data_IF_736957683920
#
_entry.id   IF_736957683920
#
_cell.length_a   1.000
_cell.length_b   1.000
_cell.length_c   1.000
_cell.angle_alpha   90.00
_cell.angle_beta   90.00
_cell.angle_gamma   90.00
#
_symmetry.space_group_name_H-M   'P 1'
#
loop_
_entity.id
_entity.type
_entity.pdbx_description
1 polymer ?
#
# COMPACT_ATOMS: atom_id res chain seq x y z
N UNK A 1 -9.47 -2.55 7.76
CA UNK A 1 -10.44 -1.72 7.46
C UNK A 1 -11.74 -1.70 6.29
N UNK A 2 -12.52 -1.17 6.04
CA UNK A 2 -14.24 -1.17 5.75
C UNK A 2 -13.67 -0.19 4.04
N UNK A 3 -12.50 0.34 3.82
CA UNK A 3 -12.39 1.30 2.63
C UNK A 3 -12.46 -0.07 1.30
N UNK A 4 -12.09 -1.42 1.29
CA UNK A 4 -12.29 -2.23 0.62
C UNK A 4 -13.52 -2.79 0.42
N UNK A 5 -14.73 -2.33 1.28
CA UNK A 5 -16.01 -2.94 1.19
C UNK A 5 -16.76 -1.63 0.03
N UNK A 6 -15.86 -0.48 1.07
CA UNK A 6 -16.86 0.99 -0.21
C UNK A 6 -16.11 1.13 -1.50
N UNK A 7 -14.59 0.62 -1.72
CA UNK A 7 -14.42 1.22 -3.07
C UNK A 7 -15.11 -0.46 -4.16
N UNK A 8 -15.11 -1.30 -3.33
CA UNK A 8 -16.03 -2.88 -4.39
C UNK A 8 -17.17 -2.31 -4.97
N UNK A 9 -18.10 -1.61 -3.97
CA UNK A 9 -19.33 -1.09 -4.26
C UNK A 9 -19.30 0.16 -5.45
N UNK A 10 -18.29 0.79 -5.56
CA UNK A 10 -17.89 1.52 -6.96
C UNK A 10 -17.93 2.81 -6.01
N UNK A 11 -18.11 3.37 -4.61
CA UNK A 11 -17.83 4.15 -4.35
C UNK A 11 -16.29 4.84 -3.72
N UNK A 12 -15.70 4.54 -4.71
CA UNK A 12 -13.91 5.14 -4.68
C UNK A 12 -13.64 6.12 -4.17
N UNK A 13 -14.45 7.43 -4.20
CA UNK A 13 -14.29 8.75 -4.01
C UNK A 13 -14.48 8.72 -2.61
N UNK A 14 -15.75 8.24 -1.84
CA UNK A 14 -15.37 7.97 -0.35
C UNK A 14 -14.46 7.09 0.60
N UNK A 15 -13.91 6.37 -0.30
CA UNK A 15 -12.46 5.59 0.08
C UNK A 15 -11.51 6.29 0.39
N UNK A 16 -11.63 7.11 -0.98
CA UNK A 16 -10.44 8.09 -0.72
C UNK A 16 -10.39 9.21 0.14
N UNK A 17 -11.41 9.58 0.64
CA UNK A 17 -11.97 10.55 1.36
C UNK A 17 -11.94 10.55 2.76
N UNK A 18 -11.41 9.03 3.07
CA UNK A 18 -11.72 9.09 4.55
C UNK A 18 -10.30 8.29 4.70
N UNK A 19 -9.45 7.91 3.60
CA UNK A 19 -7.93 8.05 4.07
C UNK A 19 -7.64 9.14 4.04
N UNK A 20 -7.34 10.19 3.03
CA UNK A 20 -7.26 11.75 3.02
C UNK A 20 -7.33 12.28 4.26
N UNK A 21 -8.81 12.04 4.87
CA UNK A 21 -8.96 12.81 6.39
C UNK A 21 -7.88 11.89 7.37
N UNK A 22 -8.13 10.54 7.69
CA UNK A 22 -7.10 10.37 8.26
C UNK A 22 -5.76 10.30 8.50
N UNK A 23 -4.95 10.71 7.12
CA UNK A 23 -3.95 11.54 6.75
C UNK A 23 -3.64 12.56 7.62
N UNK A 24 -4.31 13.52 7.35
CA UNK A 24 -5.12 14.94 8.01
C UNK A 24 -4.71 15.10 8.99
N UNK A 25 -5.55 14.22 9.99
CA UNK A 25 -5.73 14.54 11.20
C UNK A 25 -4.61 13.78 11.34
N UNK A 26 -3.66 12.90 10.88
CA UNK A 26 -2.14 11.87 11.65
C UNK A 26 -1.27 13.91 11.39
N UNK A 27 -1.36 14.33 10.34
CA UNK A 27 -0.30 14.91 9.86
C UNK A 27 -0.42 16.00 10.63
N UNK A 28 -1.72 16.48 11.44
CA UNK A 28 -1.93 17.96 12.62
C UNK A 28 -1.90 17.18 13.56
N UNK A 29 -1.95 15.82 14.22
CA UNK A 29 -1.65 15.26 15.86
C UNK A 29 -0.30 15.03 16.18
N UNK A 30 0.53 14.54 14.72
CA UNK A 30 1.84 14.23 14.73
C UNK A 30 2.54 15.13 15.86
N UNK A 31 2.83 16.56 15.28
CA UNK A 31 3.45 17.85 15.74
C UNK A 31 3.23 17.63 17.00
N UNK A 32 1.84 17.64 16.96
CA UNK A 32 1.02 18.24 18.84
C UNK A 32 1.52 17.08 19.60
N UNK A 33 1.57 16.02 19.27
CA UNK A 33 1.36 14.83 20.58
C UNK A 33 2.85 14.39 20.70
N UNK A 34 4.11 14.80 19.24
CA UNK A 34 5.45 14.59 19.86
C UNK A 34 6.40 15.75 20.28
N UNK A 35 5.87 16.94 19.90
CA UNK A 35 6.36 18.13 20.10
C UNK A 35 5.31 18.88 21.21
N UNK A 36 4.57 19.43 21.39
CA UNK A 36 3.83 20.24 21.93
C UNK A 36 3.48 19.46 23.33
N UNK A 37 3.44 18.11 23.53
CA UNK A 37 3.04 17.61 24.85
C UNK A 37 4.21 16.62 24.92
N UNK A 38 5.52 16.66 24.46
CA UNK A 38 5.93 16.00 24.61
C UNK A 38 6.63 14.31 24.85
N UNK A 39 5.31 13.62 24.00
CA UNK A 39 4.94 12.18 23.91
C UNK A 39 6.00 11.59 23.47
N UNK A 40 6.87 12.32 22.42
CA UNK A 40 7.85 11.44 21.73
C UNK A 40 7.23 10.05 20.99
N UNK A 41 7.73 9.04 20.74
CA UNK A 41 7.29 8.05 19.82
C UNK A 41 5.82 7.67 20.33
N UNK A 42 5.02 7.39 21.87
CA UNK A 42 4.01 7.42 22.31
C UNK A 42 3.08 8.56 21.51
N UNK A 43 3.33 9.35 21.22
CA UNK A 43 2.40 10.40 21.14
C UNK A 43 2.13 10.04 19.40
N UNK A 44 3.71 10.20 18.75
CA UNK A 44 2.89 9.27 17.56
C UNK A 44 2.08 8.14 17.36
N UNK A 45 2.55 7.22 17.95
CA UNK A 45 1.22 6.10 18.43
C UNK A 45 0.38 6.31 18.61
N UNK A 46 0.18 7.51 19.61
CA UNK A 46 -1.83 7.98 19.51
C UNK A 46 -2.25 8.96 18.62
N UNK A 47 -1.54 9.55 17.96
CA UNK A 47 -2.21 10.49 16.69
C UNK A 47 -2.55 8.99 15.30
N UNK A 48 -1.67 8.27 15.20
CA UNK A 48 -2.12 7.47 14.20
C UNK A 48 -3.01 6.71 14.65
N UNK A 49 -3.73 5.88 16.23
CA UNK A 49 -4.65 5.64 16.71
C UNK A 49 -5.89 6.59 16.01
N UNK A 50 -5.73 7.75 17.11
CA UNK A 50 -6.61 8.65 16.25
C UNK A 50 -6.95 9.03 14.97
N UNK A 51 -6.34 8.96 14.15
CA UNK A 51 -6.53 9.37 12.36
C UNK A 51 -7.21 8.07 12.24
N UNK A 52 -6.60 7.12 12.77
CA UNK A 52 -7.51 5.80 11.72
C UNK A 52 -8.98 5.34 12.71
N UNK A 53 -9.37 5.80 14.03
CA UNK A 53 -10.88 6.18 14.54
C UNK A 53 -11.47 6.75 13.78
N UNK A 54 -10.75 7.85 13.52
CA UNK A 54 -11.56 9.12 12.89
C UNK A 54 -12.10 8.66 11.84
N UNK A 55 -11.06 8.07 10.63
CA UNK A 55 -11.33 7.54 9.23
C UNK A 55 -12.25 6.83 9.50
N UNK A 56 -12.13 5.37 10.79
CA UNK A 56 -13.09 4.63 11.04
C UNK A 56 -14.80 4.65 11.28
N UNK A 57 -14.45 5.80 12.14
CA UNK A 57 -15.86 6.63 12.14
C UNK A 57 -16.84 7.00 10.81
N UNK A 58 -16.22 7.83 10.59
CA UNK A 58 -16.34 8.57 9.04
C UNK A 58 -16.84 7.31 7.74
N UNK A 59 -16.34 6.52 7.92
CA UNK A 59 -16.28 5.15 7.00
C UNK A 59 -17.68 4.32 7.64
N UNK A 60 -17.66 4.51 9.17
CA UNK A 60 -18.98 3.81 9.55
C UNK A 60 -20.50 4.72 9.86
N UNK A 61 -20.07 5.89 9.71
CA UNK A 61 -21.37 6.93 9.02
C UNK A 61 -21.75 6.98 8.08
N UNK A 62 -20.90 6.87 6.45
CA UNK A 62 -21.16 6.80 5.68
C UNK A 62 -22.04 5.84 4.84
N UNK A 63 -21.53 4.44 5.58
CA UNK A 63 -22.03 2.92 5.46
C UNK A 63 -23.66 2.80 5.90
N UNK A 64 -23.69 3.24 7.69
CA UNK A 64 -24.75 3.54 7.97
C UNK A 64 -26.22 4.23 7.28
N UNK A 65 -25.24 5.52 6.87
CA UNK A 65 -26.26 6.34 6.26
C UNK A 65 -26.91 5.62 4.91
N UNK A 66 -25.86 4.96 4.54
CA UNK A 66 -26.45 4.45 3.06
C UNK A 66 -26.59 2.68 3.22
N UNK A 67 -27.49 2.57 4.05
CA UNK A 67 -27.41 1.11 4.59
C UNK A 67 -28.48 0.33 3.38
N UNK A 68 -29.20 0.99 2.45
CA UNK A 68 -29.79 0.49 1.46
C UNK A 68 -29.17 -0.28 -0.16
N UNK A 69 -27.54 0.81 0.12
CA UNK A 69 -26.80 0.35 -0.81
C UNK A 69 -25.62 -0.85 -0.82
N UNK A 70 -25.31 -0.89 0.66
CA UNK A 70 -24.50 -2.23 1.28
C UNK A 70 -25.27 -3.38 1.12
N UNK A 71 -26.55 -2.70 1.29
CA UNK A 71 -27.34 -4.09 1.63
C UNK A 71 -27.33 -4.84 3.32
N UNK A 72 -27.31 -3.73 4.19
CA UNK A 72 -26.96 -4.27 5.33
C UNK A 72 -28.64 -4.46 6.17
N UNK A 73 -29.22 -4.91 5.67
CA UNK A 73 -30.60 -5.10 5.98
C UNK A 73 -30.36 -6.25 7.10
N UNK A 74 -31.26 -5.71 8.46
CA UNK A 74 -30.76 -6.64 9.78
C UNK A 74 -31.31 -8.17 9.27
N UNK A 75 -31.59 -8.82 8.29
CA UNK A 75 -32.20 -10.41 8.18
C UNK A 75 -30.62 -11.18 8.67
N UNK A 76 -30.52 -11.97 9.69
CA UNK A 76 -30.30 -13.04 10.08
C UNK A 76 -29.35 -13.08 9.58
N UNK A 77 -27.74 -12.62 9.83
CA UNK A 77 -26.54 -13.59 9.28
C UNK A 77 -25.99 -14.15 9.83
N UNK A 78 -26.80 -15.55 9.35
CA UNK A 78 -26.02 -16.81 9.36
C UNK A 78 -25.23 -16.74 8.41
N UNK A 79 -23.80 -17.55 9.43
CA UNK A 79 -22.25 -18.01 8.55
C UNK A 79 -23.18 -18.69 7.52
N UNK A 80 -22.91 -18.37 6.09
CA UNK A 80 -22.83 -19.22 4.94
C UNK A 80 -22.14 -19.69 5.07
N UNK A 81 -21.91 -21.43 5.21
CA UNK A 81 -20.87 -22.14 5.12
C UNK A 81 -19.97 -22.13 3.68
N UNK A 82 -20.76 -22.38 2.75
CA UNK A 82 -20.24 -21.99 1.42
C UNK A 82 -19.06 -21.09 1.29
N UNK A 83 -19.81 -19.42 1.38
CA UNK A 83 -18.90 -18.69 1.41
C UNK A 83 -18.06 -18.03 2.41
N UNK A 84 -18.07 -18.66 3.51
CA UNK A 84 -16.70 -18.86 4.44
C UNK A 84 -15.74 -19.75 3.74
N UNK A 85 -16.26 -21.27 3.20
CA UNK A 85 -15.26 -21.75 2.57
C UNK A 85 -14.41 -21.31 1.30
N UNK A 86 -15.20 -20.58 0.56
CA UNK A 86 -14.93 -19.58 -0.54
C UNK A 86 -13.61 -18.52 0.09
N UNK A 87 -13.87 -17.88 0.92
CA UNK A 87 -13.21 -16.83 1.52
C UNK A 87 -11.73 -17.66 2.00
N UNK A 88 -11.92 -18.40 3.36
CA UNK A 88 -10.69 -19.38 2.97
C UNK A 88 -9.71 -20.07 2.70
N UNK A 89 -10.50 -20.80 1.51
CA UNK A 89 -9.94 -21.23 0.16
C UNK A 89 -8.76 -20.20 -0.55
N UNK A 90 -9.59 -18.42 -0.19
CA UNK A 90 -8.51 -17.48 -0.99
C UNK A 90 -7.27 -16.87 -0.08
N UNK A 91 -8.24 -16.86 1.16
CA UNK A 91 -7.41 -16.09 2.52
C UNK A 91 -6.07 -17.00 2.89
N UNK A 92 -6.16 -18.68 2.54
CA UNK A 92 -5.19 -19.07 3.71
C UNK A 92 -4.17 -19.15 2.84
N UNK A 93 -4.01 -19.37 1.37
CA UNK A 93 -2.88 -19.46 0.39
C UNK A 93 -1.89 -18.12 0.37
N UNK A 94 -3.33 -16.70 -0.16
CA UNK A 94 -2.85 -15.36 0.09
C UNK A 94 -2.01 -14.89 1.35
N UNK A 95 -2.41 -15.55 2.48
CA UNK A 95 -1.78 -15.59 3.76
C UNK A 95 -0.33 -15.89 3.60
N UNK A 96 -0.40 -16.99 3.37
CA UNK A 96 0.93 -18.40 3.10
C UNK A 96 1.89 -17.49 2.10
N UNK A 97 1.52 -16.78 1.34
CA UNK A 97 2.13 -15.80 0.70
C UNK A 97 2.64 -14.93 1.11
N UNK A 98 2.13 -13.86 2.08
CA UNK A 98 2.30 -13.28 2.69
C UNK A 98 3.44 -13.12 3.87
N UNK A 99 3.45 -14.26 4.56
CA UNK A 99 4.47 -14.76 5.26
C UNK A 99 5.45 -15.26 4.94
N UNK A 100 5.50 -15.82 4.01
CA UNK A 100 7.19 -16.20 3.33
C UNK A 100 7.63 -15.21 2.51
N UNK A 101 6.95 -13.97 2.08
CA UNK A 101 7.64 -12.67 1.91
C UNK A 101 8.01 -11.85 3.12
N UNK A 102 7.35 -11.80 4.15
CA UNK A 102 7.52 -11.22 5.11
C UNK A 102 8.94 -11.81 5.77
N UNK A 103 8.86 -13.06 5.67
CA UNK A 103 10.16 -14.18 6.22
C UNK A 103 11.68 -13.87 5.38
N UNK A 104 11.25 -13.45 3.95
CA UNK A 104 12.26 -13.15 2.79
C UNK A 104 13.08 -12.08 3.46
N UNK A 105 12.18 -11.28 3.79
CA UNK A 105 12.29 -10.12 3.40
C UNK A 105 13.11 -9.58 5.26
N UNK A 106 12.95 -10.38 6.10
CA UNK A 106 13.23 -10.59 7.32
C UNK A 106 14.61 -10.86 7.47
N UNK A 107 14.91 -12.57 6.55
CA UNK A 107 16.42 -12.78 6.18
C UNK A 107 17.12 -12.12 5.51
N UNK A 108 16.64 -12.02 4.72
CA UNK A 108 17.63 -10.62 3.92
C UNK A 108 17.90 -8.95 4.28
N UNK A 109 17.34 -8.90 5.28
CA UNK A 109 17.51 -7.84 6.35
C UNK A 109 18.56 -7.82 7.29
N UNK A 110 18.51 -9.30 7.59
CA UNK A 110 19.61 -10.08 8.75
C UNK A 110 20.94 -10.18 8.09
N UNK A 111 21.20 -10.61 6.55
CA UNK A 111 21.99 -10.64 5.80
C UNK A 111 22.69 -9.16 5.71
N UNK A 112 22.38 -8.47 5.02
CA UNK A 112 22.35 -7.12 4.72
C UNK A 112 23.08 -6.43 6.40
N UNK A 113 22.72 -6.87 7.53
CA UNK A 113 23.38 -6.02 8.64
C UNK A 113 24.84 -6.49 8.70
N UNK A 114 24.83 -7.69 8.61
CA UNK A 114 26.14 -8.66 8.51
C UNK A 114 27.33 -7.63 7.99
N UNK A 115 27.20 -7.01 6.39
CA UNK A 115 27.35 -6.50 5.85
C UNK A 115 28.02 -5.22 6.27
N UNK A 116 27.74 -4.73 7.80
CA UNK A 116 27.36 -3.20 8.54
C UNK A 116 27.27 -2.61 8.12
N UNK A 117 27.42 -1.28 9.21
CA UNK A 117 26.34 0.04 9.38
C UNK A 117 25.75 0.61 7.37
N UNK A 118 26.95 0.58 7.29
CA UNK A 118 27.12 1.43 5.96
C UNK A 118 25.99 0.95 4.87
N UNK A 119 26.12 -0.75 4.96
CA UNK A 119 25.35 -1.33 4.19
C UNK A 119 24.06 -1.20 4.42
N UNK A 120 23.91 -1.44 5.89
CA UNK A 120 22.64 -1.37 5.90
C UNK A 120 21.43 -0.45 6.56
N UNK A 121 22.63 0.86 6.27
CA UNK A 121 21.90 2.27 6.09
C UNK A 121 21.79 2.57 4.42
N UNK A 122 22.64 2.18 3.29
CA UNK A 122 22.18 2.36 2.54
C UNK A 122 21.15 1.64 1.91
N UNK A 123 20.64 0.41 2.47
CA UNK A 123 19.58 -0.55 1.97
C UNK A 123 18.31 0.04 2.05
N UNK A 124 18.43 0.71 3.56
CA UNK A 124 17.52 1.27 4.08
C UNK A 124 16.88 2.77 3.25
N UNK A 125 17.77 3.70 3.22
CA UNK A 125 17.36 4.42 2.33
C UNK A 125 16.96 4.52 0.54
N UNK A 126 17.82 2.81 0.43
CA UNK A 126 17.07 2.64 -1.18
C UNK A 126 15.54 1.66 -0.92
N UNK A 127 15.61 1.05 0.30
CA UNK A 127 13.94 0.66 0.52
C UNK A 127 12.73 1.73 0.78
N UNK A 128 12.98 3.07 1.07
CA UNK A 128 12.54 4.08 0.86
C UNK A 128 11.84 4.48 -0.25
N UNK A 129 13.25 4.72 -1.22
CA UNK A 129 12.57 4.79 -2.81
C UNK A 129 12.22 4.05 -3.34
N UNK A 130 12.13 2.69 -3.28
CA UNK A 130 11.46 1.67 -3.74
C UNK A 130 10.30 1.78 -3.48
N UNK A 131 9.65 1.68 -2.07
CA UNK A 131 9.02 1.90 -1.48
C UNK A 131 7.66 2.75 -2.42
N UNK A 132 7.98 4.38 -2.68
CA UNK A 132 7.89 5.56 -3.09
C UNK A 132 7.04 5.04 -4.84
N UNK A 133 8.12 4.13 -4.98
CA UNK A 133 8.05 3.35 -7.05
C UNK A 133 6.80 2.67 -6.44
N UNK A 134 6.61 1.52 -5.37
CA UNK A 134 5.64 0.71 -5.44
C UNK A 134 4.59 1.37 -4.89
N UNK A 135 4.20 2.33 -4.44
CA UNK A 135 3.00 2.64 -4.10
C UNK A 135 2.16 3.21 -5.47
N UNK A 136 3.07 3.94 -6.31
CA UNK A 136 2.23 3.70 -7.70
C UNK A 136 1.53 2.40 -8.32
N UNK A 137 2.35 1.40 -8.30
CA UNK A 137 1.95 0.45 -8.95
C UNK A 137 0.91 -0.67 -8.01
N UNK A 138 0.73 -0.06 -6.94
CA UNK A 138 0.21 -0.80 -5.69
C UNK A 138 -1.85 0.30 -6.13
N UNK A 139 -0.94 1.08 -6.28
CA UNK A 139 -2.35 2.22 -6.88
C UNK A 139 -3.12 1.80 -7.60
N UNK A 140 -2.57 1.48 -8.73
CA UNK A 140 -2.73 0.76 -10.09
C UNK A 140 -3.40 -0.58 -10.23
N UNK A 141 -2.84 -1.41 -9.41
CA UNK A 141 -3.01 -2.77 -8.73
C UNK A 141 -4.73 -3.06 -7.96
N UNK A 142 -4.73 -1.73 -6.71
CA UNK A 142 -5.94 -1.86 -6.66
C UNK A 142 -7.30 -1.63 -7.22
N UNK A 143 -7.20 -0.22 -8.24
CA UNK A 143 -7.84 0.15 -9.01
C UNK A 143 -8.04 -0.87 -10.22
N UNK A 144 -7.87 -1.30 -10.79
CA UNK A 144 -8.06 -2.47 -11.70
C UNK A 144 -8.65 -3.73 -11.00
N UNK A 145 -8.02 -3.82 -9.64
CA UNK A 145 -8.91 -5.27 -9.44
C UNK A 145 -10.00 -4.80 -8.77
N UNK A 146 -10.13 -3.89 -8.33
CA UNK A 146 -11.71 -3.00 -8.52
C UNK A 146 -13.01 -3.62 -9.19
N UNK A 147 -11.95 -2.45 -10.59
CA UNK A 147 -13.01 -2.62 -12.21
C UNK A 147 -12.89 -3.97 -12.63
N UNK A 148 -12.36 -5.21 -12.23
CA UNK A 148 -12.01 -6.65 -12.72
C UNK A 148 -13.35 -7.06 -11.83
N UNK A 149 -13.67 -7.07 -10.38
CA UNK A 149 -13.92 -7.64 -9.54
C UNK A 149 -15.77 -6.97 -10.13
N UNK A 150 -16.14 -6.00 -10.27
CA UNK A 150 -17.14 -5.07 -10.51
C UNK A 150 -17.72 -5.91 -11.90
N UNK A 151 -16.65 -6.00 -12.93
CA UNK A 151 -17.17 -6.41 -14.27
C UNK A 151 -17.50 -7.65 -14.19
N UNK A 152 -16.91 -8.95 -13.51
CA UNK A 152 -17.15 -10.04 -13.40
C UNK A 152 -18.25 -10.27 -12.65
N UNK A 153 -18.39 -9.66 -11.38
CA UNK A 153 -20.13 -9.44 -11.05
C UNK A 153 -21.20 -9.09 -11.81
N UNK A 154 -20.78 -8.42 -12.83
CA UNK A 154 -22.12 -8.01 -14.21
C UNK A 154 -21.79 -9.05 -14.98
N UNK A 155 -21.23 -10.10 -15.04
CA UNK A 155 -21.10 -10.89 -16.13
C UNK A 155 -20.17 -10.64 -17.38
N UNK A 156 -19.64 -9.58 -17.45
CA UNK A 156 -18.82 -8.74 -18.58
C UNK A 156 -17.34 -8.76 -18.75
N UNK A 157 -17.09 -10.40 -18.85
CA UNK A 157 -16.19 -10.94 -19.17
C UNK A 157 -15.31 -10.29 -19.89
N UNK A 158 -15.63 -10.05 -21.33
CA UNK A 158 -14.80 -9.21 -22.58
C UNK A 158 -14.59 -8.12 -21.56
N UNK A 159 -15.23 -7.34 -20.89
CA UNK A 159 -14.72 -5.96 -20.20
C UNK A 159 -13.83 -6.27 -19.63
N UNK A 160 -13.93 -6.74 -18.45
CA UNK A 160 -13.05 -7.36 -17.31
C UNK A 160 -11.73 -7.61 -18.14
N UNK A 161 -11.31 -8.53 -19.17
CA UNK A 161 -10.02 -8.78 -19.92
C UNK A 161 -9.78 -7.47 -20.87
N UNK A 162 -10.40 -6.62 -21.15
CA UNK A 162 -9.92 -5.30 -21.18
C UNK A 162 -8.99 -4.54 -20.54
N UNK A 163 -10.16 -4.40 -19.32
CA UNK A 163 -9.19 -3.87 -18.34
C UNK A 163 -7.93 -4.22 -18.01
N UNK A 164 -7.40 -5.99 -17.77
CA UNK A 164 -6.64 -6.38 -17.42
C UNK A 164 -5.22 -5.75 -18.79
N UNK A 165 -5.49 -5.80 -20.03
CA UNK A 165 -4.90 -5.33 -20.69
C UNK A 165 -4.18 -3.80 -20.86
N UNK A 166 -5.82 -3.15 -20.73
CA UNK A 166 -5.17 -1.50 -20.17
C UNK A 166 -4.62 -1.08 -19.11
N UNK A 167 -4.78 -1.86 -18.04
CA UNK A 167 -4.27 -1.94 -16.93
C UNK A 167 -2.58 -2.12 -16.89
N UNK A 168 -2.42 -3.50 -17.44
CA UNK A 168 -0.79 -3.72 -17.57
C UNK A 168 -0.08 -3.01 -18.28
N UNK A 169 -0.80 -2.50 -19.22
CA UNK A 169 0.23 -1.39 -20.53
C UNK A 169 0.15 -0.12 -19.41
N UNK A 170 -0.85 0.33 -18.97
CA UNK A 170 -0.40 1.27 -18.10
C UNK A 170 0.37 1.34 -16.78
N UNK A 171 0.12 0.42 -16.16
CA UNK A 171 1.54 -0.46 -15.00
C UNK A 171 3.15 -0.69 -15.17
N UNK A 172 3.13 -0.81 -16.88
CA UNK A 172 4.44 -1.24 -17.35
C UNK A 172 5.54 0.51 -17.87
N UNK A 173 4.35 0.84 -18.36
CA UNK A 173 4.35 2.47 -18.61
C UNK A 173 4.91 3.27 -17.50
N UNK A 174 3.85 3.14 -16.54
CA UNK A 174 4.46 3.66 -15.17
C UNK A 174 5.57 3.18 -14.68
N UNK A 175 5.68 1.84 -14.87
CA UNK A 175 7.15 1.53 -13.99
C UNK A 175 8.46 2.08 -15.05
N UNK A 176 8.21 1.81 -16.42
CA UNK A 176 9.08 1.98 -17.31
C UNK A 176 9.46 3.48 -16.99
N UNK A 177 8.79 3.95 -16.86
CA UNK A 177 8.69 5.86 -16.36
C UNK A 177 9.96 6.39 -15.28
N UNK A 178 9.03 5.76 -13.81
CA UNK A 178 10.02 5.72 -12.75
C UNK A 178 11.36 4.83 -12.63
N UNK A 179 11.32 4.00 -13.42
CA UNK A 179 12.68 3.43 -13.84
C UNK A 179 13.69 3.88 -14.42
N UNK A 180 13.47 4.89 -15.07
CA UNK A 180 13.74 5.69 -16.28
C UNK A 180 14.12 6.95 -15.15
N UNK A 181 13.44 7.31 -14.67
CA UNK A 181 13.61 8.46 -13.74
C UNK A 181 14.59 8.67 -12.65
N UNK A 182 14.65 7.22 -11.79
CA UNK A 182 15.37 7.00 -10.73
C UNK A 182 16.35 6.77 -11.33
N UNK A 183 16.86 6.06 -12.53
CA UNK A 183 18.32 5.60 -13.24
C UNK A 183 18.94 7.13 -13.16
N UNK A 184 18.30 8.01 -13.72
CA UNK A 184 18.87 9.03 -14.00
C UNK A 184 19.49 10.33 -12.67
N UNK A 185 18.21 10.12 -12.22
CA UNK A 185 18.24 10.98 -10.58
C UNK A 185 18.90 10.24 -9.72
N UNK A 186 19.19 9.17 -9.98
CA UNK A 186 19.76 8.35 -8.09
C UNK A 186 20.34 9.16 -7.55
N UNK A 187 21.81 9.92 -7.78
CA UNK A 187 22.78 10.42 -7.05
C UNK A 187 21.75 11.84 -6.23
N UNK A 188 20.93 12.38 -7.36
CA UNK A 188 20.53 13.47 -6.89
C UNK A 188 19.10 13.12 -5.71
N UNK A 189 18.17 12.01 -6.06
CA UNK A 189 17.27 11.58 -5.21
C UNK A 189 17.80 11.25 -3.80
N UNK A 190 19.17 10.60 -4.04
CA UNK A 190 19.82 9.77 -2.56
C UNK A 190 20.76 10.72 -2.12
N UNK A 191 20.69 11.97 -2.63
CA UNK A 191 21.62 12.94 -1.98
C UNK A 191 20.12 14.03 -0.45
N UNK A 192 19.27 13.54 -0.54
CA UNK A 192 17.79 13.99 0.38
C UNK A 192 18.22 13.76 1.32
N UNK A 193 18.74 11.96 1.40
CA UNK A 193 19.27 11.73 2.68
C UNK A 193 20.55 11.77 3.18
N UNK A 194 21.35 12.70 2.90
CA UNK A 194 22.32 13.11 3.20
C UNK A 194 23.93 12.36 3.44
N UNK A 195 23.66 10.62 2.94
CA UNK A 195 24.89 10.12 3.39
C UNK A 195 26.03 10.00 2.96
N UNK A 196 26.65 9.86 4.25
CA UNK A 196 28.34 9.35 3.59
C UNK A 196 28.91 8.90 2.76
N UNK A 197 30.31 9.26 1.94
CA UNK A 197 30.29 9.14 0.86
C UNK A 197 30.79 7.55 1.02
N UNK A 198 30.89 6.48 1.69
CA UNK A 198 30.45 5.63 2.10
C UNK A 198 29.56 4.84 1.42
N UNK A 199 28.29 5.31 2.10
CA UNK A 199 27.05 5.13 2.09
C UNK A 199 26.44 5.04 1.11
N UNK A 200 26.76 6.69 -0.26
CA UNK A 200 26.73 6.88 -1.00
C UNK A 200 26.37 6.10 -2.07
N UNK A 201 27.73 5.75 -2.25
CA UNK A 201 28.70 4.42 -3.19
C UNK A 201 27.65 3.57 -3.40
N UNK A 202 27.24 3.00 -2.45
CA UNK A 202 26.82 1.81 -2.19
C UNK A 202 25.09 1.53 -2.86
N UNK A 203 24.75 3.14 -1.91
CA UNK A 203 23.21 3.39 -2.09
C UNK A 203 22.65 3.20 -3.47
N UNK A 204 23.95 4.12 -4.50
CA UNK A 204 23.59 4.29 -6.08
C UNK A 204 24.11 3.16 -6.55
N UNK A 205 24.70 1.87 -6.41
CA UNK A 205 24.88 0.65 -6.59
C UNK A 205 23.52 0.07 -6.62
N UNK A 206 23.37 -0.19 -5.03
CA UNK A 206 21.92 -0.95 -4.78
C UNK A 206 21.09 -0.51 -5.55
N UNK A 207 20.68 0.91 -5.34
CA UNK A 207 19.52 1.42 -6.04
C UNK A 207 18.81 1.00 -7.50
N UNK A 208 20.32 1.17 -8.52
CA UNK A 208 20.47 0.93 -9.75
C UNK A 208 20.06 -0.50 -9.72
N UNK A 209 20.49 -1.50 -9.38
CA UNK A 209 20.46 -3.24 -9.22
C UNK A 209 18.62 -3.16 -9.17
N UNK A 210 18.30 -2.41 -7.79
CA UNK A 210 17.33 -2.74 -7.30
C UNK A 210 15.60 -2.02 -7.86
N UNK A 211 15.73 -1.46 -8.33
CA UNK A 211 14.83 -0.43 -9.18
C UNK A 211 14.70 -1.20 -10.65
N UNK A 212 15.72 -1.49 -11.27
CA UNK A 212 15.30 -2.58 -12.14
C UNK A 212 14.13 -3.63 -11.80
N UNK A 213 14.04 -4.30 -10.72
CA UNK A 213 12.79 -5.47 -10.66
C UNK A 213 11.98 -4.64 -10.63
N UNK A 214 11.33 -3.68 -10.61
CA UNK A 214 10.70 -2.77 -10.30
C UNK A 214 9.30 -3.63 -11.91
N UNK A 215 10.13 -3.78 -12.82
CA UNK A 215 9.09 -3.89 -14.18
C UNK A 215 8.62 -5.34 -13.84
N UNK A 216 9.09 -6.07 -13.22
CA UNK A 216 8.54 -7.46 -12.51
C UNK A 216 7.67 -7.46 -11.51
N UNK A 217 6.72 -6.51 -11.38
CA UNK A 217 5.73 -5.74 -10.24
C UNK A 217 5.01 -5.39 -10.52
N UNK A 218 5.01 -4.25 -11.90
CA UNK A 218 4.06 -3.98 -13.19
C UNK A 218 2.84 -5.00 -13.45
#
# INVERSE_FOLDING_TARGET
>A
GMNPFINAQGFSRMGMMTVALGAAVNIVLDPIFIFALDMGVRGAALATVMAQTASFVVCLWYVRRHQDLFGLTRRRGGIERAKLTQMLKLGIPSAVQMTVVGLSWLAMTFLINDYGVDASAASGICAKIKDIALLSTLALYTAATTVIAQCLGAGKFDRASRVVHVAMRISIGVAAGLIVIIEVFAPQILSIFNPDQATMALAVQNLRIEILGQIFYA
#
